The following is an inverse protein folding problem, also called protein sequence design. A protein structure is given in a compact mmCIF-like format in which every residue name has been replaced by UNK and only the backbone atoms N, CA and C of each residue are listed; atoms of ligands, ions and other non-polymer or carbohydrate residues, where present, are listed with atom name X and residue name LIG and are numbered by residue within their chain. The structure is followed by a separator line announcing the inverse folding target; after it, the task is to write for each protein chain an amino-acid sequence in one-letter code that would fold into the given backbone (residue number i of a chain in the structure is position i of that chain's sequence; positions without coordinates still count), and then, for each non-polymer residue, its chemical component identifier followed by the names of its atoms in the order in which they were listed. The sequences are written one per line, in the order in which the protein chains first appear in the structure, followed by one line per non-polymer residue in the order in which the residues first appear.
data_IF_705553378005
#
_entry.id   IF_705553378005
#
_cell.length_a   1.000
_cell.length_b   1.000
_cell.length_c   1.000
_cell.angle_alpha   90.00
_cell.angle_beta   90.00
_cell.angle_gamma   90.00
#
_symmetry.space_group_name_H-M   'P 1'
#
loop_
_entity.id
_entity.type
_entity.pdbx_description
1 polymer ?
#
# COMPACT_ATOMS: atom_id res chain seq x y z
N UNK A 1 7.65 4.83 6.20
CA UNK A 1 7.16 5.89 7.36
C UNK A 1 5.69 6.10 6.36
N UNK A 2 5.50 5.16 5.63
CA UNK A 2 4.27 5.35 4.92
C UNK A 2 3.02 5.16 6.49
N UNK A 3 3.23 4.41 7.51
CA UNK A 3 1.89 4.16 8.30
C UNK A 3 1.30 5.63 9.18
N UNK A 4 1.89 6.64 8.72
CA UNK A 4 0.88 8.19 9.41
C UNK A 4 0.00 8.67 8.23
N UNK A 5 0.54 8.60 7.21
CA UNK A 5 -0.27 8.51 6.39
C UNK A 5 -1.40 7.98 5.85
N UNK A 6 -0.86 6.27 5.93
CA UNK A 6 -2.49 5.38 5.71
C UNK A 6 -3.48 6.22 6.64
N UNK A 7 -2.68 6.47 8.49
CA UNK A 7 -3.78 6.76 9.94
C UNK A 7 -4.39 7.67 8.95
N UNK A 8 -3.83 8.75 9.02
CA UNK A 8 -4.63 10.01 8.64
C UNK A 8 -5.75 9.95 7.73
N UNK A 9 -5.77 9.26 6.40
CA UNK A 9 -6.29 9.08 5.60
C UNK A 9 -7.06 8.09 6.03
N UNK A 10 -7.22 7.53 6.50
CA UNK A 10 -8.44 6.40 7.45
C UNK A 10 -9.19 7.16 8.32
N UNK A 11 -8.54 8.39 9.01
CA UNK A 11 -9.33 9.08 9.93
C UNK A 11 -10.18 10.03 9.08
N UNK A 12 -9.78 10.78 8.11
CA UNK A 12 -10.56 11.41 7.55
C UNK A 12 -11.68 10.64 6.58
N UNK A 13 -12.15 9.24 6.48
CA UNK A 13 -12.52 8.75 5.78
C UNK A 13 -12.54 8.39 4.66
N UNK A 14 -11.40 8.07 3.41
CA UNK A 14 -11.06 8.04 2.89
C UNK A 14 -10.81 5.98 2.33
N UNK A 15 -11.51 5.76 1.56
CA UNK A 15 -10.88 4.32 1.03
C UNK A 15 -9.12 4.00 0.91
N UNK A 16 -9.09 2.98 1.37
CA UNK A 16 -7.81 2.80 0.99
C UNK A 16 -7.36 1.47 1.03
N UNK A 17 -6.60 0.79 -0.08
CA UNK A 17 -5.87 -0.59 -0.16
C UNK A 17 -4.36 -0.18 -0.09
N UNK A 18 -4.05 -1.22 1.10
CA UNK A 18 -2.55 -0.92 1.13
C UNK A 18 -2.01 -2.47 0.90
N UNK A 19 -0.69 -2.32 -0.01
CA UNK A 19 -0.11 -3.34 0.43
C UNK A 19 1.90 -2.99 0.94
N UNK A 20 1.90 -4.23 1.70
CA UNK A 20 3.49 -4.52 2.02
C UNK A 20 3.68 -5.95 1.54
N UNK A 21 5.21 -5.54 1.04
CA UNK A 21 6.08 -6.95 1.02
C UNK A 21 6.23 -7.98 2.46
N UNK A 22 5.73 -7.41 3.44
CA UNK A 22 5.28 -8.25 4.47
C UNK A 22 4.23 -8.11 5.19
N UNK A 23 3.04 -9.11 4.71
CA UNK A 23 1.79 -8.94 5.29
C UNK A 23 1.51 -8.48 6.91
N UNK A 24 2.03 -8.85 7.73
CA UNK A 24 1.84 -8.56 8.99
C UNK A 24 1.57 -7.20 9.31
N UNK A 25 2.83 -6.21 8.15
CA UNK A 25 2.28 -4.79 8.89
C UNK A 25 1.55 -4.37 7.85
N UNK A 26 0.19 -4.58 7.37
CA UNK A 26 -0.95 -4.25 6.92
C UNK A 26 -1.86 -4.59 7.72
N UNK A 27 -1.73 -5.70 9.34
CA UNK A 27 -2.69 -5.94 9.90
C UNK A 27 -3.57 -4.75 10.59
N UNK A 28 -3.24 -3.59 11.19
CA UNK A 28 -3.13 -2.59 11.84
C UNK A 28 -4.10 -1.90 11.34
N UNK A 29 -4.05 -1.74 9.97
CA UNK A 29 -4.44 -0.74 9.10
C UNK A 29 -6.14 -1.53 8.14
N UNK A 30 -5.78 -2.82 8.33
CA UNK A 30 -7.28 -3.74 7.70
C UNK A 30 -8.11 -3.43 8.92
N UNK A 31 -7.21 -3.41 10.46
CA UNK A 31 -8.28 -3.27 11.65
C UNK A 31 -8.97 -2.41 11.57
N UNK A 32 -8.01 -0.81 11.12
CA UNK A 32 -8.36 0.47 10.86
C UNK A 32 -9.62 0.83 9.81
N UNK A 33 -10.01 -0.30 9.05
CA UNK A 33 -10.77 -0.54 7.55
C UNK A 33 -10.37 -0.41 6.18
N UNK A 34 -8.53 -0.52 6.35
CA UNK A 34 -8.35 -0.44 5.02
C UNK A 34 -8.49 -2.03 4.21
N UNK A 35 -8.55 -2.13 2.95
CA UNK A 35 -8.00 -3.55 2.57
C UNK A 35 -7.01 -3.47 1.92
N UNK A 36 -6.35 -4.84 2.35
CA UNK A 36 -5.56 -5.55 2.03
C UNK A 36 -5.27 -6.47 0.70
N UNK A 37 -4.24 -5.23 -0.02
CA UNK A 37 -4.22 -6.21 -1.59
C UNK A 37 -2.97 -7.23 -1.70
N UNK A 38 -2.89 -8.11 -2.27
CA UNK A 38 -1.96 -9.00 -2.27
C UNK A 38 -0.90 -8.64 -3.12
N UNK A 39 -0.67 -8.38 -3.72
CA UNK A 39 0.21 -7.33 -5.02
C UNK A 39 0.37 -5.94 -5.47
N UNK A 40 1.11 -5.72 -5.75
CA UNK A 40 0.95 -4.14 -6.09
C UNK A 40 -0.03 -4.16 -7.08
N UNK A 41 0.37 -4.68 -8.29
CA UNK A 41 -0.54 -4.54 -9.38
C UNK A 41 -2.43 -4.63 -9.13
N UNK A 42 -2.33 -5.23 -8.03
CA UNK A 42 -3.97 -4.93 -7.37
C UNK A 42 -4.16 -4.01 -6.86
N UNK A 43 -3.27 -3.10 -6.20
CA UNK A 43 -3.67 -1.69 -5.94
C UNK A 43 -3.36 -0.82 -6.64
N UNK A 44 -3.25 -0.46 -7.90
CA UNK A 44 -3.16 0.18 -9.07
C UNK A 44 -4.33 -0.05 -9.78
N UNK A 45 -4.78 -1.33 -9.86
CA UNK A 45 -6.34 -1.33 -10.43
C UNK A 45 -7.45 -0.89 -9.88
N UNK A 46 -7.39 -0.58 -8.78
CA UNK A 46 -8.24 -0.66 -7.71
C UNK A 46 -7.99 0.77 -7.22
N UNK A 47 -7.29 1.74 -7.08
CA UNK A 47 -7.10 2.87 -6.77
C UNK A 47 -6.68 3.84 -7.45
N UNK A 48 -7.35 5.05 -7.45
CA UNK A 48 -7.51 6.17 -8.42
C UNK A 48 -5.52 6.83 -7.86
N UNK A 49 -5.41 6.83 -6.97
CA UNK A 49 -4.20 8.18 -6.07
C UNK A 49 -3.19 6.76 -5.50
N UNK A 50 -1.89 6.59 -6.12
CA UNK A 50 -1.13 5.84 -5.67
C UNK A 50 0.20 6.37 -4.60
N UNK A 51 0.27 6.03 -3.46
CA UNK A 51 1.54 6.48 -2.62
C UNK A 51 2.50 5.14 -2.78
N UNK A 52 3.39 5.23 -3.24
CA UNK A 52 4.88 4.32 -3.04
C UNK A 52 5.53 5.21 -1.85
N UNK A 53 5.50 4.38 -1.11
CA UNK A 53 5.99 4.96 0.43
C UNK A 53 7.33 3.75 0.55
N UNK A 54 8.60 3.67 -0.19
CA UNK A 54 9.60 2.75 0.39
C UNK A 54 11.06 3.53 0.67
N UNK A 55 11.69 2.47 1.09
CA UNK A 55 13.14 2.97 1.60
C UNK A 55 13.87 3.44 0.46
N UNK A 56 14.09 3.01 -0.41
CA UNK A 56 15.30 2.92 -1.56
C UNK A 56 15.11 2.72 -2.73
N UNK A 57 15.82 3.11 -3.72
CA UNK A 57 15.59 2.82 -4.99
C UNK A 57 15.57 1.66 -5.72
N UNK A 58 16.39 0.75 -5.26
CA UNK A 58 15.82 -1.02 -5.22
C UNK A 58 14.84 -1.23 -4.97
N UNK A 59 14.32 -1.14 -3.80
CA UNK A 59 12.82 -1.61 -3.33
C UNK A 59 12.05 -1.15 -4.01
N UNK A 60 11.77 0.11 -4.61
CA UNK A 60 11.11 0.96 -5.76
C UNK A 60 11.49 0.29 -6.93
N UNK A 61 12.31 -0.07 -7.67
CA UNK A 61 12.47 -0.70 -8.95
C UNK A 61 12.00 -2.82 -9.09
N UNK A 62 12.16 -3.25 -7.49
CA UNK A 62 11.56 -4.60 -7.27
C UNK A 62 9.94 -4.44 -7.26
N UNK A 63 8.90 -3.20 -7.31
CA UNK A 63 7.79 -2.98 -6.95
C UNK A 63 7.03 -2.77 -8.50
N UNK A 64 8.29 -1.84 -9.17
CA UNK A 64 7.66 -1.63 -10.52
C UNK A 64 7.81 -2.32 -11.29
N UNK A 65 8.90 -3.19 -11.53
CA UNK A 65 9.28 -3.87 -12.71
C UNK A 65 9.63 -5.42 -12.32
N UNK A 66 8.72 -6.04 -11.14
CA UNK A 66 8.06 -7.34 -11.36
C UNK A 66 6.95 -7.78 -11.91
N UNK A 67 6.90 -9.03 -12.21
CA UNK A 67 5.59 -9.38 -13.01
C UNK A 67 4.47 -9.14 -12.24
N UNK A 68 4.11 -8.87 -11.01
CA UNK A 68 2.98 -8.78 -10.04
C UNK A 68 3.55 -7.19 -9.39
N UNK A 69 4.01 -6.12 -10.14
CA UNK A 69 4.05 -5.13 -9.88
C UNK A 69 3.20 -3.91 -10.71
N UNK A 70 3.57 -2.80 -10.55
CA UNK A 70 2.87 -1.50 -10.89
C UNK A 70 2.91 -1.39 -12.42
#
# INVERSE_FOLDING_TARGET
MGRRIVKNLLIAGHKLIVWNRTKDKCKEFVEAGATQAENPAEVVKAADIIFNCVSDVYAVKTILFCPDGV
#
